data_IF_775018331792
#
_entry.id   IF_775018331792
#
_cell.length_a   1.000
_cell.length_b   1.000
_cell.length_c   1.000
_cell.angle_alpha   90.00
_cell.angle_beta   90.00
_cell.angle_gamma   90.00
#
_symmetry.space_group_name_H-M   'P 1'
#
loop_
_entity.id
_entity.type
_entity.pdbx_description
1 polymer ?
#
# COMPACT_ATOMS: atom_id res chain seq x y z
N UNK A 1 -16.64 4.00 -4.08
CA UNK A 1 -16.30 3.24 -2.82
C UNK A 1 -16.62 2.00 -2.97
N UNK A 2 -16.27 0.86 -3.07
CA UNK A 2 -16.19 -0.37 -2.89
C UNK A 2 -17.54 -0.74 -1.71
N UNK A 3 -18.93 -1.50 -1.56
CA UNK A 3 -19.56 -1.21 -0.57
C UNK A 3 -18.81 -3.03 0.09
N UNK A 4 -18.28 -3.68 -0.83
CA UNK A 4 -17.48 -5.01 -0.28
C UNK A 4 -16.73 -4.77 1.08
N UNK A 5 -15.86 -3.24 0.84
CA UNK A 5 -15.18 -3.09 1.92
C UNK A 5 -15.61 -3.00 3.23
N UNK A 6 -16.81 -2.12 3.23
CA UNK A 6 -17.47 -1.43 4.72
C UNK A 6 -17.84 -2.40 5.27
N UNK A 7 -17.27 -2.06 6.44
CA UNK A 7 -17.07 -2.23 7.97
C UNK A 7 -16.45 -3.65 7.72
N UNK A 8 -15.21 -3.83 7.00
CA UNK A 8 -14.18 -4.89 6.92
C UNK A 8 -13.10 -4.20 7.28
N UNK A 9 -12.47 -5.47 8.55
CA UNK A 9 -11.30 -4.74 8.68
C UNK A 9 -9.91 -4.81 7.10
N UNK A 10 -8.87 -3.33 6.82
CA UNK A 10 -8.35 -3.88 5.86
C UNK A 10 -6.74 -3.80 6.43
N UNK A 11 -5.59 -4.12 5.68
CA UNK A 11 -4.22 -4.03 6.30
C UNK A 11 -3.60 -2.70 5.68
N UNK A 12 -4.38 -2.06 4.54
CA UNK A 12 -4.26 -0.76 4.05
C UNK A 12 -4.96 0.45 3.88
N UNK A 13 -4.57 1.69 4.26
CA UNK A 13 -5.54 2.78 3.56
C UNK A 13 -4.51 3.98 2.97
N UNK A 14 -5.31 4.93 2.90
CA UNK A 14 -4.74 6.29 2.94
C UNK A 14 -5.38 7.62 3.44
N UNK A 15 -4.87 8.73 3.41
CA UNK A 15 -5.15 9.85 3.36
C UNK A 15 -5.83 10.54 2.40
N UNK A 16 -6.63 11.34 2.93
CA UNK A 16 -6.91 12.47 1.77
C UNK A 16 -5.66 13.12 0.41
N UNK A 17 -4.83 13.79 1.17
CA UNK A 17 -3.83 13.82 1.01
C UNK A 17 -3.15 12.89 -0.35
N UNK A 18 -2.83 11.90 0.42
CA UNK A 18 -2.19 11.27 -0.53
C UNK A 18 -3.28 10.60 -1.67
N UNK A 19 -4.88 10.57 -1.40
CA UNK A 19 -5.67 10.21 -2.28
C UNK A 19 -5.27 11.49 -3.33
N UNK A 20 -5.52 12.29 -3.46
CA UNK A 20 -4.79 13.61 -3.97
C UNK A 20 -4.41 13.69 -5.23
N UNK A 21 -3.13 13.64 -4.66
CA UNK A 21 -1.69 13.26 -5.35
C UNK A 21 -1.84 12.04 -5.80
N UNK A 22 -2.35 10.96 -5.34
CA UNK A 22 -2.57 10.17 -6.46
C UNK A 22 -3.77 9.66 -7.49
N UNK A 23 -4.68 10.56 -7.15
CA UNK A 23 -5.58 11.01 -8.42
C UNK A 23 -4.11 11.98 -9.56
N UNK A 24 -3.82 12.90 -9.29
CA UNK A 24 -2.47 13.41 -10.00
C UNK A 24 -1.93 12.26 -10.83
N UNK A 25 -1.00 11.77 -10.28
CA UNK A 25 0.17 10.90 -10.47
C UNK A 25 -1.10 9.54 -11.89
N UNK A 26 -1.74 9.49 -11.21
CA UNK A 26 -2.80 8.14 -12.25
C UNK A 26 -2.83 9.65 -13.65
N UNK A 27 -3.66 10.49 -13.47
CA UNK A 27 -4.17 11.18 -14.65
C UNK A 27 -2.54 11.52 -15.58
N UNK A 28 -1.42 11.49 -15.06
CA UNK A 28 -0.32 11.68 -16.00
C UNK A 28 0.33 10.24 -16.06
N UNK A 29 -0.04 9.17 -15.71
CA UNK A 29 1.05 8.02 -15.79
C UNK A 29 0.41 6.35 -16.06
N UNK A 30 -0.94 6.94 -15.77
CA UNK A 30 -2.06 5.71 -15.48
C UNK A 30 -1.95 4.76 -14.65
N UNK A 31 -2.37 3.65 -14.90
CA UNK A 31 -2.31 2.64 -13.33
C UNK A 31 -1.67 2.80 -12.44
N UNK A 32 -1.42 2.53 -11.02
CA UNK A 32 -0.24 2.58 -10.06
C UNK A 32 0.09 1.66 -9.56
N UNK A 33 0.98 1.37 -8.71
CA UNK A 33 1.39 0.89 -7.97
C UNK A 33 2.30 0.78 -7.04
N UNK A 34 2.60 0.36 -5.49
CA UNK A 34 3.00 0.48 -4.55
C UNK A 34 4.20 -0.48 -4.15
N UNK A 35 4.84 -0.76 -3.76
CA UNK A 35 5.84 -1.49 -3.09
C UNK A 35 6.77 -0.68 -1.92
N UNK A 36 6.97 -1.36 -0.80
CA UNK A 36 7.37 -1.62 0.58
C UNK A 36 8.71 -2.34 0.65
N UNK A 37 9.81 -1.78 -0.10
CA UNK A 37 10.99 -2.82 -0.31
C UNK A 37 11.75 -2.81 1.39
N UNK A 38 11.41 -1.79 2.02
CA UNK A 38 12.61 -1.64 3.03
C UNK A 38 11.77 -0.72 4.28
N UNK A 39 12.74 -0.28 4.79
CA UNK A 39 11.80 0.85 6.05
C UNK A 39 10.84 -0.11 7.06
N UNK A 40 10.97 -0.15 8.51
CA UNK A 40 10.08 -0.99 9.24
C UNK A 40 9.72 -0.03 9.92
N UNK A 41 9.72 1.49 10.40
CA UNK A 41 9.21 2.32 11.36
C UNK A 41 8.27 3.46 10.18
N UNK A 42 7.23 3.77 11.19
CA UNK A 42 6.61 5.08 10.33
C UNK A 42 7.56 6.16 9.85
N UNK A 43 6.96 6.99 8.98
CA UNK A 43 7.40 8.02 8.17
C UNK A 43 8.64 7.02 7.09
N UNK A 44 8.43 5.97 7.04
CA UNK A 44 9.16 4.85 5.91
C UNK A 44 8.52 5.30 4.59
N UNK A 45 8.97 5.76 3.00
CA UNK A 45 8.58 5.85 2.33
C UNK A 45 8.31 4.86 1.30
N UNK A 46 7.40 4.54 1.07
CA UNK A 46 6.89 3.86 -0.20
C UNK A 46 6.91 3.75 -1.34
N UNK A 47 7.80 3.34 -2.13
CA UNK A 47 7.76 3.65 -3.65
C UNK A 47 6.55 3.72 -4.49
N UNK A 48 5.97 4.49 -5.23
CA UNK A 48 5.10 4.62 -6.18
C UNK A 48 5.75 4.57 -7.57
N UNK A 49 4.86 3.29 -8.59
CA UNK A 49 5.34 2.75 -9.89
C UNK A 49 3.87 3.03 -11.06
N UNK A 50 4.76 3.31 -12.32
CA UNK A 50 3.55 2.67 -13.06
C UNK A 50 3.25 1.20 -13.17
N UNK A 51 1.90 1.05 -12.79
CA UNK A 51 1.53 -0.45 -12.46
C UNK A 51 2.21 -1.07 -14.07
N UNK A 52 3.20 -2.44 -13.53
CA UNK A 52 3.88 -3.15 -14.47
C UNK A 52 5.08 -3.26 -14.94
N UNK A 53 6.09 -1.55 -14.32
CA UNK A 53 6.97 -1.06 -14.37
C UNK A 53 7.80 -1.57 -13.60
N UNK A 54 7.40 -2.35 -12.15
CA UNK A 54 8.00 -2.90 -11.10
C UNK A 54 8.06 -4.37 -11.68
N UNK A 55 8.93 -5.08 -11.27
CA UNK A 55 8.73 -6.13 -11.17
C UNK A 55 8.16 -6.82 -9.80
N UNK A 56 7.19 -7.01 -9.50
CA UNK A 56 6.66 -8.04 -8.53
C UNK A 56 7.49 -9.56 -8.32
N UNK A 57 8.21 -9.76 -7.35
CA UNK A 57 8.73 -10.57 -6.82
C UNK A 57 7.52 -11.92 -6.30
N UNK A 58 8.12 -13.08 -6.86
CA UNK A 58 7.14 -14.51 -6.10
C UNK A 58 7.14 -14.53 -5.06
N UNK A 59 7.75 -14.05 -4.18
CA UNK A 59 7.67 -14.26 -2.60
C UNK A 59 7.13 -12.51 -1.67
N UNK A 60 6.80 -11.49 -2.88
CA UNK A 60 6.18 -10.33 -2.71
C UNK A 60 4.36 -10.58 -1.86
N UNK A 61 4.69 -9.67 -1.02
CA UNK A 61 2.92 -9.86 0.00
C UNK A 61 2.15 -8.62 -0.90
N UNK A 62 0.81 -9.30 -1.04
CA UNK A 62 0.23 -7.95 -1.45
C UNK A 62 -0.60 -7.66 -0.34
N UNK A 63 -0.39 -6.38 0.31
CA UNK A 63 -0.86 -5.75 1.73
C UNK A 63 -2.25 -5.43 1.27
N UNK A 64 -3.00 -5.19 -0.17
CA UNK A 64 -4.60 -4.80 -0.57
C UNK A 64 -4.32 -3.66 -2.04
N UNK A 65 -5.58 -3.82 -2.25
CA UNK A 65 -5.97 -2.70 -3.34
C UNK A 65 -6.31 -1.60 -2.64
N UNK A 66 -6.27 -0.69 -3.07
CA UNK A 66 -6.56 0.67 -2.79
C UNK A 66 -7.42 1.36 -3.71
N UNK A 67 -9.26 1.28 -3.31
CA UNK A 67 -9.44 1.90 -4.12
C UNK A 67 -10.53 3.47 -3.99
N UNK A 68 -9.77 4.39 -4.47
CA UNK A 68 -9.83 5.80 -4.44
C UNK A 68 -10.91 6.31 -5.20
N UNK A 69 -12.23 7.05 -5.10
CA UNK A 69 -12.70 7.66 -5.77
C UNK A 69 -12.06 8.86 -6.91
N UNK A 70 -12.66 8.49 -7.82
CA UNK A 70 -11.90 9.34 -9.10
C UNK A 70 -10.99 8.36 -9.78
N UNK A 71 -10.51 7.31 -9.66
CA UNK A 71 -9.59 6.65 -9.98
C UNK A 71 -9.83 5.37 -10.29
N UNK A 72 -9.95 4.78 -11.70
CA UNK A 72 -10.69 3.94 -12.29
C UNK A 72 -10.48 2.29 -11.90
N UNK A 73 -9.14 2.38 -11.66
CA UNK A 73 -8.85 0.99 -11.68
C UNK A 73 -7.47 0.74 -10.04
N UNK A 74 -8.25 -0.21 -9.41
CA UNK A 74 -7.33 -0.32 -7.76
C UNK A 74 -6.03 -0.43 -7.83
N UNK A 75 -5.26 0.35 -6.72
CA UNK A 75 -3.83 0.46 -6.54
C UNK A 75 -3.22 -0.81 -6.17
N UNK A 76 -2.70 -1.43 -6.42
CA UNK A 76 -2.28 -2.60 -5.71
C UNK A 76 -0.89 -1.96 -4.75
N UNK A 77 -1.29 -2.21 -3.65
CA UNK A 77 0.28 -2.25 -2.88
C UNK A 77 0.85 -3.74 -2.21
N UNK A 78 2.33 -3.63 -2.51
CA UNK A 78 2.95 -4.91 -2.31
C UNK A 78 3.93 -4.47 -1.33
N UNK A 79 4.74 -5.48 -0.71
CA UNK A 79 5.66 -5.06 0.36
C UNK A 79 6.58 -6.94 0.53
N UNK A 80 7.66 -6.60 0.69
CA UNK A 80 8.65 -7.83 0.71
C UNK A 80 8.08 -8.53 1.69
N UNK A 81 8.34 -9.92 1.66
CA UNK A 81 8.19 -10.81 2.78
C UNK A 81 8.99 -10.42 3.63
N UNK A 82 10.15 -10.19 3.87
CA UNK A 82 11.35 -9.97 5.15
C UNK A 82 10.28 -8.55 5.94
N UNK A 83 9.41 -7.53 5.11
CA UNK A 83 9.48 -6.49 5.46
C UNK A 83 7.62 -6.70 6.13
N UNK A 84 7.05 -7.38 5.58
CA UNK A 84 5.94 -7.97 6.21
C UNK A 84 5.33 -8.74 7.32
N UNK A 85 6.71 -9.07 7.61
CA UNK A 85 7.12 -9.93 9.26
C UNK A 85 7.00 -8.41 10.20
N UNK A 86 7.43 -7.84 9.89
CA UNK A 86 7.71 -6.46 10.88
C UNK A 86 6.17 -6.01 10.93
N UNK A 87 5.45 -5.98 9.69
CA UNK A 87 4.55 -4.97 9.59
C UNK A 87 2.86 -6.28 9.62
N UNK A 88 2.93 -7.12 10.00
CA UNK A 88 1.90 -7.86 9.45
C UNK A 88 0.21 -7.61 11.07
N UNK A 89 0.85 -7.46 12.04
CA UNK A 89 0.27 -7.18 13.04
C UNK A 89 -0.53 -5.62 13.20
N UNK A 90 0.24 -4.91 11.83
CA UNK A 90 -0.50 -3.32 11.57
C UNK A 90 -1.18 -2.76 11.18
N UNK A 91 -2.03 -1.78 10.98
CA UNK A 91 -2.60 -1.10 10.10
C UNK A 91 -1.48 -0.14 9.43
N UNK A 92 -1.80 0.03 8.07
CA UNK A 92 -0.48 0.95 7.07
C UNK A 92 -1.31 1.45 6.45
N UNK A 93 -1.38 3.18 6.75
CA UNK A 93 -1.90 4.17 6.03
C UNK A 93 -1.04 5.15 5.10
N UNK A 94 -1.04 5.24 4.45
CA UNK A 94 -0.13 5.81 3.13
C UNK A 94 -0.54 7.03 3.10
N UNK A 95 0.22 8.47 3.29
CA UNK A 95 0.14 9.95 3.68
C UNK A 95 1.08 10.41 2.52
N UNK A 96 0.55 11.33 2.28
CA UNK A 96 1.49 12.39 1.58
C UNK A 96 1.90 13.82 2.12
N UNK A 97 2.97 13.88 2.27
CA UNK A 97 3.60 14.84 2.92
C UNK A 97 4.54 16.23 2.16
N UNK A 98 5.44 17.06 2.40
CA UNK A 98 5.65 17.99 1.61
C UNK A 98 7.68 17.30 1.51
N UNK A 99 8.09 16.93 0.64
CA UNK A 99 9.71 16.52 0.85
C UNK A 99 9.88 16.26 -0.40
N UNK A 100 10.76 15.58 -0.16
CA UNK A 100 11.55 14.46 -1.37
C UNK A 100 11.69 13.22 -1.50
N UNK A 101 10.98 12.55 -2.73
CA UNK A 101 10.22 11.02 -2.32
C UNK A 101 11.69 10.46 -3.18
N UNK A 102 11.83 9.47 -3.06
CA UNK A 102 12.71 8.18 -3.71
C UNK A 102 13.06 8.38 -4.93
N UNK A 103 14.22 8.15 -5.17
CA UNK A 103 14.67 8.63 -6.55
C UNK A 103 13.96 8.78 -8.20
N UNK A 104 13.21 6.96 -8.07
CA UNK A 104 12.68 6.40 -8.67
C UNK A 104 10.97 6.83 -8.54
N UNK A 105 10.34 7.01 -7.78
CA UNK A 105 9.46 7.11 -7.33
C UNK A 105 8.61 8.24 -7.76
N UNK A 106 6.93 8.33 -8.71
CA UNK A 106 6.62 9.04 -9.67
C UNK A 106 6.34 10.32 -8.85
N UNK A 107 6.23 10.22 -7.14
CA UNK A 107 5.85 11.84 -6.75
C UNK A 107 6.96 12.54 -6.55
N UNK A 108 8.15 12.52 -6.45
CA UNK A 108 9.45 12.97 -6.46
C UNK A 108 9.14 14.13 -7.65
N UNK A 109 8.76 14.28 -8.34
CA UNK A 109 8.96 15.80 -9.48
C UNK A 109 7.65 16.82 -8.47
N UNK A 110 6.96 16.32 -7.88
CA UNK A 110 5.81 16.82 -7.35
C UNK A 110 5.96 17.94 -5.91
N UNK A 111 7.18 17.70 -5.42
CA UNK A 111 8.20 17.90 -4.71
C UNK A 111 6.90 17.83 -3.48
N UNK A 112 6.63 16.64 -2.97
CA UNK A 112 5.64 15.83 -2.18
C UNK A 112 6.19 14.41 -2.10
N UNK A 113 6.18 13.89 -0.94
CA UNK A 113 6.55 12.43 -0.48
C UNK A 113 5.54 11.67 0.02
N UNK A 114 5.27 9.99 -0.22
CA UNK A 114 4.84 9.19 0.27
C UNK A 114 5.61 9.03 1.53
N UNK A 115 4.50 8.70 2.42
CA UNK A 115 5.34 7.96 4.01
C UNK A 115 3.98 7.07 4.30
N UNK A 116 4.23 6.39 5.20
CA UNK A 116 3.43 5.29 6.38
C UNK A 116 3.27 5.89 7.26
N UNK A 117 2.26 5.61 8.08
CA UNK A 117 1.80 6.08 9.72
C UNK A 117 1.57 4.00 9.90
N UNK A 118 1.54 3.86 10.98
CA UNK A 118 1.05 2.84 11.71
C UNK A 118 0.19 2.60 12.50
N UNK A 119 -0.73 1.46 12.94
CA UNK A 119 -1.40 1.50 14.09
C UNK A 119 -1.14 -0.18 14.25
N UNK A 120 -1.13 -0.26 15.48
CA UNK A 120 -1.63 -2.15 15.86
C UNK A 120 -3.04 -2.14 15.57
N UNK A 121 -3.32 -3.36 15.05
CA UNK A 121 -4.70 -3.60 14.88
C UNK A 121 -5.27 -3.88 16.37
N UNK A 122 -6.71 -3.77 16.13
CA UNK A 122 -7.35 -3.76 17.52
C UNK A 122 -7.62 -5.55 17.42
N UNK A 123 -7.75 -5.99 18.94
CA UNK A 123 -8.18 -7.54 19.20
C UNK A 123 -9.15 -7.54 17.86
N UNK A 124 -9.88 -7.12 17.48
CA UNK A 124 -11.07 -7.13 17.12
C UNK A 124 -10.94 -7.55 15.25
N UNK A 125 -10.13 -6.44 15.21
CA UNK A 125 -9.19 -6.49 13.52
C UNK A 125 -8.77 -8.00 13.19
N UNK A 126 -7.89 -8.16 14.41
CA UNK A 126 -6.75 -9.37 13.93
C UNK A 126 -7.58 -10.60 14.36
N UNK A 127 -8.64 -10.99 15.36
CA UNK A 127 -9.64 -12.02 14.65
C UNK A 127 -10.05 -12.06 13.06
N UNK A 128 -10.10 -11.30 12.69
CA UNK A 128 -10.68 -11.57 11.38
C UNK A 128 -9.52 -11.06 10.16
N UNK A 129 -8.23 -10.93 10.34
CA UNK A 129 -7.36 -10.45 9.50
C UNK A 129 -6.37 -12.04 10.04
N UNK A 130 -6.08 -12.71 10.85
CA UNK A 130 -5.58 -13.41 11.39
C UNK A 130 -5.62 -14.67 10.50
N UNK A 131 -7.31 -15.16 10.08
CA UNK A 131 -7.41 -16.22 9.52
C UNK A 131 -7.55 -15.92 7.87
N UNK A 132 -7.34 -14.75 7.05
CA UNK A 132 -7.50 -14.05 5.78
C UNK A 132 -6.04 -14.60 5.52
N UNK A 133 -5.72 -15.48 4.37
CA UNK A 133 -5.07 -15.63 3.49
C UNK A 133 -4.84 -14.56 2.49
N UNK A 134 -3.45 -14.02 2.62
CA UNK A 134 -2.54 -12.91 2.00
C UNK A 134 -1.87 -13.48 0.32
N UNK A 135 -2.03 -12.64 -0.68
CA UNK A 135 -1.95 -12.77 -2.07
C UNK A 135 0.04 -13.13 -1.97
N UNK A 136 0.75 -13.69 -2.78
CA UNK A 136 2.06 -13.55 -3.02
C UNK A 136 2.49 -13.19 -4.60
N UNK A 137 3.09 -12.14 -4.74
CA UNK A 137 3.19 -12.16 -6.31
C UNK A 137 2.94 -13.64 -7.42
N UNK A 138 3.64 -14.63 -6.75
CA UNK A 138 3.62 -15.84 -8.05
C UNK A 138 1.87 -16.52 -7.44
N UNK A 139 0.91 -15.48 -7.60
CA UNK A 139 -0.08 -16.45 -7.34
C UNK A 139 -0.88 -16.72 -5.90
N UNK A 140 0.10 -17.56 -5.40
CA UNK A 140 -0.25 -18.51 -4.22
C UNK A 140 -0.89 -17.39 -3.20
N UNK A 141 -2.27 -17.96 -2.49
CA UNK A 141 -2.69 -17.99 -1.18
C UNK A 141 -2.01 -18.22 -0.13
N UNK A 142 -1.72 -17.63 0.98
CA UNK A 142 -0.89 -18.05 2.20
C UNK A 142 -1.31 -17.36 3.28
N UNK A 143 -1.39 -18.38 4.69
CA UNK A 143 -2.06 -17.64 5.72
C UNK A 143 -0.63 -17.02 6.64
N UNK A 144 -1.10 -15.92 7.52
CA UNK A 144 -0.02 -15.39 7.63
C UNK A 144 -0.10 -15.23 9.18
N UNK A 145 -1.67 -15.48 9.69
CA UNK A 145 -1.38 -15.04 11.14
C UNK A 145 -0.37 -16.27 12.52
#
# INVERSE_FOLDING_TARGET
MSIAYSGLPQRIGTTEAANELLRKLTANNGPLMFHQSGGCCDGSAPMCYTAGEFKVGGADVLLGELVIAGISEPIKVWISLEQFEYWKHTHITIDAVPGRGGGFSLETPEGLRFIIHSRIFTDEEWLILKDEKVHLGNGELVLVG
#
